data_IF_867228303173
#
_entry.id   IF_867228303173
#
_cell.length_a   1.000
_cell.length_b   1.000
_cell.length_c   1.000
_cell.angle_alpha   90.00
_cell.angle_beta   90.00
_cell.angle_gamma   90.00
#
_symmetry.space_group_name_H-M   'P 1'
#
loop_
_entity.id
_entity.type
_entity.pdbx_description
1 polymer ?
#
# COMPACT_ATOMS: atom_id res chain seq x y z
N UNK A 1 22.17 -21.48 -9.94
CA UNK A 1 21.32 -20.56 -9.11
C UNK A 1 21.59 -20.46 -7.68
N UNK A 2 22.58 -19.74 -7.13
CA UNK A 2 23.04 -19.50 -5.65
C UNK A 2 21.34 -18.81 -5.08
N UNK A 3 20.58 -20.07 -3.78
CA UNK A 3 19.98 -19.15 -3.06
C UNK A 3 20.61 -18.37 -2.14
N UNK A 4 20.45 -17.30 -2.11
CA UNK A 4 21.36 -16.76 -1.18
C UNK A 4 20.15 -16.36 0.07
N UNK A 5 20.74 -17.37 0.72
CA UNK A 5 19.91 -16.99 2.38
C UNK A 5 19.40 -15.24 2.57
N UNK A 6 18.10 -15.65 3.23
CA UNK A 6 17.51 -14.10 3.60
C UNK A 6 18.50 -13.54 4.66
N UNK A 7 18.95 -12.62 4.64
CA UNK A 7 20.41 -12.02 5.22
C UNK A 7 19.45 -10.51 6.15
N UNK A 8 19.58 -10.30 7.09
CA UNK A 8 19.24 -9.44 7.81
C UNK A 8 20.73 -8.32 7.65
N UNK A 9 20.24 -7.21 7.00
CA UNK A 9 21.32 -6.21 6.91
C UNK A 9 21.80 -6.12 8.43
N UNK A 10 23.18 -5.87 8.36
CA UNK A 10 24.19 -5.87 10.02
C UNK A 10 23.96 -4.51 10.07
N UNK A 11 23.34 -3.60 9.46
CA UNK A 11 23.69 -2.10 9.75
C UNK A 11 22.28 -1.70 10.10
N UNK A 12 21.36 -2.93 10.37
CA UNK A 12 19.92 -2.63 10.76
C UNK A 12 20.29 -1.59 12.27
N UNK A 13 18.94 -0.77 12.38
CA UNK A 13 18.55 0.45 13.15
C UNK A 13 17.18 -0.19 13.71
N UNK A 14 16.84 -0.16 14.50
CA UNK A 14 15.31 0.22 14.92
C UNK A 14 14.54 1.28 14.69
N UNK A 15 15.51 2.28 14.45
CA UNK A 15 14.71 3.67 13.72
C UNK A 15 14.45 3.31 12.16
N UNK A 16 14.54 2.71 11.60
CA UNK A 16 14.61 2.32 10.48
C UNK A 16 13.11 1.50 10.42
N UNK A 17 12.67 0.76 11.39
CA UNK A 17 11.20 0.23 11.67
C UNK A 17 9.90 1.43 11.88
N UNK A 18 10.60 2.34 12.52
CA UNK A 18 9.22 3.79 13.11
C UNK A 18 8.35 3.88 11.20
N UNK A 19 8.91 3.96 10.45
CA UNK A 19 8.26 4.07 9.25
C UNK A 19 7.19 3.38 8.31
N UNK A 20 7.64 1.75 8.94
CA UNK A 20 6.58 0.89 8.41
C UNK A 20 5.38 0.78 9.53
N UNK A 21 6.01 0.75 10.74
CA UNK A 21 4.61 1.02 12.31
C UNK A 21 3.64 2.49 11.74
N UNK A 22 4.59 3.10 11.39
CA UNK A 22 4.22 4.46 11.64
C UNK A 22 2.65 4.21 10.40
N UNK A 23 2.97 3.41 9.53
CA UNK A 23 2.44 3.40 7.93
C UNK A 23 1.30 2.72 8.44
N UNK A 24 1.89 1.08 8.72
CA UNK A 24 0.49 0.42 9.50
C UNK A 24 -0.19 1.17 10.30
N UNK A 25 -0.07 1.76 11.62
CA UNK A 25 -0.60 2.14 12.08
C UNK A 25 -1.75 3.50 11.89
N UNK A 26 -1.07 4.20 10.68
CA UNK A 26 -2.25 5.24 10.13
C UNK A 26 -3.31 4.66 9.74
N UNK A 27 -3.18 3.54 8.57
CA UNK A 27 -3.97 3.15 8.28
C UNK A 27 -5.40 2.02 8.94
N UNK A 28 -4.63 1.60 10.29
CA UNK A 28 -5.40 0.89 11.33
C UNK A 28 -6.32 1.68 12.15
N UNK A 29 -5.88 3.39 11.93
CA UNK A 29 -6.58 4.30 12.97
C UNK A 29 -7.18 4.28 12.03
N UNK A 30 -7.23 4.76 10.26
CA UNK A 30 -7.81 5.30 9.62
C UNK A 30 -9.13 3.82 9.41
N UNK A 31 -8.86 2.76 9.46
CA UNK A 31 -10.19 1.63 9.55
C UNK A 31 -10.63 1.62 10.74
N UNK A 32 -10.01 1.97 12.00
CA UNK A 32 -10.92 1.98 13.39
C UNK A 32 -12.00 3.51 13.32
N UNK A 33 -11.68 4.28 12.80
CA UNK A 33 -12.53 5.76 12.88
C UNK A 33 -13.81 5.64 11.40
N UNK A 34 -13.29 4.94 10.70
CA UNK A 34 -13.88 4.50 9.74
C UNK A 34 -14.87 3.68 10.26
N UNK A 35 -14.90 2.46 10.75
CA UNK A 35 -15.57 1.69 11.22
C UNK A 35 -16.55 2.16 12.42
N UNK A 36 -16.31 3.20 13.15
CA UNK A 36 -17.20 3.97 14.22
C UNK A 36 -17.77 5.27 13.73
N UNK A 37 -17.41 6.00 12.35
CA UNK A 37 -18.18 6.98 12.06
C UNK A 37 -19.35 6.26 10.80
N UNK A 38 -18.36 5.06 10.08
CA UNK A 38 -19.34 4.57 8.69
C UNK A 38 -21.01 4.11 9.43
N UNK A 39 -22.14 4.48 8.70
CA UNK A 39 -22.79 3.71 8.51
C UNK A 39 -22.91 2.28 7.47
N UNK A 40 -23.38 1.32 8.15
CA UNK A 40 -23.78 0.35 7.07
C UNK A 40 -22.54 -0.58 6.76
N UNK A 41 -21.35 -0.36 6.25
CA UNK A 41 -20.27 -1.21 6.02
C UNK A 41 -18.99 -1.20 6.39
N UNK A 42 -19.19 -1.48 8.13
CA UNK A 42 -18.01 -1.10 9.20
C UNK A 42 -17.22 -2.35 8.75
N UNK A 43 -17.80 -3.45 8.92
CA UNK A 43 -16.75 -4.64 8.80
C UNK A 43 -15.91 -4.67 7.42
N UNK A 44 -16.08 -4.09 6.44
CA UNK A 44 -15.97 -4.61 4.77
C UNK A 44 -15.16 -3.55 5.26
N UNK A 45 -15.61 -2.18 5.74
CA UNK A 45 -14.21 -0.94 5.55
C UNK A 45 -12.99 -1.08 6.73
N UNK A 46 -13.36 -1.82 7.83
CA UNK A 46 -12.23 -2.49 8.95
C UNK A 46 -10.99 -3.26 8.24
N UNK A 47 -11.96 -4.77 7.79
CA UNK A 47 -11.11 -5.43 6.68
C UNK A 47 -10.41 -5.15 5.80
N UNK A 48 -10.81 -4.10 4.77
CA UNK A 48 -9.80 -3.30 3.59
C UNK A 48 -9.20 -2.33 4.22
N UNK A 49 -9.00 -1.64 5.06
CA UNK A 49 -7.84 -0.48 5.75
C UNK A 49 -6.88 -1.62 6.38
N UNK A 50 -7.70 -2.77 6.99
CA UNK A 50 -7.08 -2.83 8.27
C UNK A 50 -5.46 -4.39 7.55
N UNK A 51 -6.26 -5.07 6.06
CA UNK A 51 -5.37 -5.91 5.33
C UNK A 51 -4.30 -5.03 4.71
N UNK A 52 -4.72 -4.04 4.19
CA UNK A 52 -3.88 -3.23 3.67
C UNK A 52 -2.98 -2.47 4.28
N UNK A 53 -3.26 -1.87 5.27
CA UNK A 53 -2.22 -0.93 6.45
C UNK A 53 -1.22 -2.36 6.69
N UNK A 54 -1.81 -3.92 6.96
CA UNK A 54 -0.94 -4.95 7.48
C UNK A 54 -0.21 -5.66 6.34
N UNK A 55 -0.61 -5.50 5.04
CA UNK A 55 0.27 -5.45 3.51
C UNK A 55 1.70 -4.94 3.26
N UNK A 56 1.13 -3.64 3.34
CA UNK A 56 2.30 -2.37 3.71
C UNK A 56 3.05 -2.32 4.35
N UNK A 57 2.65 -2.77 5.67
CA UNK A 57 3.34 -2.65 7.03
C UNK A 57 4.53 -4.02 7.13
N UNK A 58 4.49 -4.96 6.72
CA UNK A 58 4.74 -5.91 6.11
C UNK A 58 5.98 -5.87 5.32
N UNK A 59 5.65 -5.63 3.98
CA UNK A 59 6.86 -5.38 2.90
C UNK A 59 7.33 -4.11 3.11
N UNK A 60 7.39 -2.84 3.96
CA UNK A 60 8.15 -1.98 4.52
C UNK A 60 9.02 -2.02 5.28
N UNK A 61 8.38 -3.28 6.16
CA UNK A 61 8.89 -3.93 7.36
C UNK A 61 10.36 -4.82 6.97
N UNK A 62 9.75 -5.56 5.58
CA UNK A 62 10.70 -5.97 5.01
C UNK A 62 11.70 -5.18 4.41
N UNK A 63 11.59 -4.17 3.60
CA UNK A 63 12.30 -3.21 2.81
C UNK A 63 13.26 -2.91 3.66
N UNK A 64 12.96 -2.53 5.01
CA UNK A 64 13.42 -1.68 5.98
C UNK A 64 14.95 -2.85 6.74
N UNK A 65 14.56 -3.90 6.82
CA UNK A 65 15.54 -4.65 7.38
C UNK A 65 16.31 -5.34 6.50
N UNK A 66 16.00 -5.81 5.23
CA UNK A 66 16.67 -6.49 3.87
C UNK A 66 18.05 -5.61 3.75
N UNK A 67 19.25 -6.17 3.41
CA UNK A 67 20.01 -5.23 2.61
C UNK A 67 20.00 -5.22 1.32
N UNK A 68 20.50 -3.84 0.74
CA UNK A 68 20.24 -3.23 -0.66
C UNK A 68 19.94 -3.98 -1.95
N UNK A 69 20.34 -5.30 -1.61
CA UNK A 69 20.73 -6.49 -2.75
C UNK A 69 18.91 -7.27 -2.60
N UNK A 70 18.68 -7.33 -2.03
CA UNK A 70 17.45 -7.83 -1.57
C UNK A 70 16.39 -6.95 -1.11
N UNK A 71 16.22 -5.69 -1.12
CA UNK A 71 15.05 -4.74 -0.72
C UNK A 71 13.82 -5.12 -1.78
N UNK A 72 14.36 -5.28 -3.12
CA UNK A 72 13.35 -5.85 -4.03
C UNK A 72 12.10 -6.94 -3.61
N UNK A 73 13.22 -7.73 -2.55
CA UNK A 73 11.92 -8.59 -1.99
C UNK A 73 10.54 -8.45 -1.59
N UNK A 74 10.86 -7.47 -0.56
CA UNK A 74 9.72 -6.37 0.40
C UNK A 74 8.85 -6.08 -0.57
N UNK A 75 9.68 -5.83 -1.87
CA UNK A 75 8.50 -4.94 -2.70
C UNK A 75 7.84 -6.42 -3.22
N UNK A 76 8.10 -7.31 -3.58
CA UNK A 76 7.27 -8.35 -4.54
C UNK A 76 6.47 -8.93 -3.77
N UNK A 77 6.78 -8.83 -2.18
CA UNK A 77 5.81 -9.66 -0.93
C UNK A 77 4.34 -7.82 -0.95
N UNK A 78 4.96 -6.81 -0.67
CA UNK A 78 3.74 -5.63 -0.38
C UNK A 78 2.75 -6.49 -1.84
N UNK A 79 3.11 -6.12 -3.36
CA UNK A 79 2.76 -5.81 -4.51
C UNK A 79 2.35 -7.54 -4.55
N UNK A 80 2.32 -8.66 -3.94
CA UNK A 80 1.75 -10.01 -3.80
C UNK A 80 0.59 -9.97 -3.15
N UNK A 81 0.78 -9.45 -1.93
CA UNK A 81 -0.09 -9.10 -0.38
C UNK A 81 -1.60 -8.08 -1.09
N UNK A 82 -0.93 -6.93 -1.54
CA UNK A 82 -1.87 -6.29 -2.41
C UNK A 82 -2.68 -6.60 -3.49
N UNK A 83 -2.03 -7.37 -4.52
CA UNK A 83 -2.68 -8.50 -5.49
C UNK A 83 -3.58 -8.91 -5.12
N UNK A 84 -3.15 -9.81 -4.15
CA UNK A 84 -4.13 -11.05 -3.73
C UNK A 84 -5.69 -10.40 -2.78
N UNK A 85 -5.43 -9.43 -1.93
CA UNK A 85 -6.00 -8.63 -1.61
C UNK A 85 -7.32 -8.62 -2.62
N UNK A 86 -6.86 -7.42 -3.97
CA UNK A 86 -7.74 -7.09 -5.05
C UNK A 86 -8.30 -8.32 -5.53
N UNK A 87 -7.71 -9.66 -6.02
CA UNK A 87 -8.20 -10.19 -6.69
C UNK A 87 -9.60 -11.12 -5.75
N UNK A 88 -8.89 -11.37 -4.39
CA UNK A 88 -9.72 -12.18 -3.88
C UNK A 88 -10.75 -11.54 -3.07
N UNK A 89 -10.88 -10.32 -2.44
CA UNK A 89 -11.50 -10.02 -1.37
C UNK A 89 -12.34 -8.66 -2.45
N UNK A 90 -11.67 -8.39 -3.10
CA UNK A 90 -12.59 -7.09 -4.20
C UNK A 90 -13.46 -7.73 -4.87
N UNK A 91 -12.72 -8.51 -6.15
CA UNK A 91 -12.66 -9.22 -7.29
C UNK A 91 -13.74 -10.20 -6.75
N UNK A 92 -13.47 -11.68 -6.25
CA UNK A 92 -13.94 -12.81 -5.84
C UNK A 92 -15.35 -12.65 -5.16
N UNK A 93 -14.94 -11.84 -3.73
CA UNK A 93 -15.96 -12.14 -2.87
C UNK A 93 -16.76 -10.68 -3.09
N UNK A 94 -16.16 -9.61 -3.00
CA UNK A 94 -16.85 -8.43 -3.43
C UNK A 94 -18.01 -8.41 -4.13
N UNK A 95 -17.58 -8.89 -5.44
CA UNK A 95 -18.13 -9.00 -7.09
C UNK A 95 -17.97 -7.59 -7.89
N UNK A 96 -17.18 -6.82 -7.22
CA UNK A 96 -17.49 -5.04 -7.52
C UNK A 96 -15.98 -5.24 -8.55
N UNK A 97 -16.57 -4.51 -9.61
CA UNK A 97 -15.62 -4.46 -10.57
C UNK A 97 -15.03 -2.86 -10.53
N UNK A 98 -14.55 -2.40 -9.73
CA UNK A 98 -14.46 -0.78 -9.06
C UNK A 98 -12.90 -0.58 -9.86
N UNK A 99 -12.44 -1.12 -10.10
CA UNK A 99 -10.91 -1.14 -11.09
C UNK A 99 -10.90 -0.61 -12.63
N UNK A 100 -12.04 -2.02 -13.20
CA UNK A 100 -12.64 -1.25 -14.35
C UNK A 100 -13.05 -0.77 -14.62
N UNK A 101 -14.52 -0.33 -13.84
CA UNK A 101 -15.57 0.89 -13.85
C UNK A 101 -15.11 2.14 -12.96
N UNK A 102 -14.07 2.04 -12.31
CA UNK A 102 -13.26 3.29 -12.26
C UNK A 102 -12.75 3.71 -13.14
N UNK A 103 -11.89 3.47 -13.84
CA UNK A 103 -11.19 3.35 -15.76
C UNK A 103 -12.39 3.61 -16.50
N UNK A 104 -13.23 3.06 -16.73
CA UNK A 104 -14.17 3.51 -17.77
C UNK A 104 -14.88 4.63 -17.09
N UNK A 105 -15.59 4.60 -16.43
CA UNK A 105 -16.34 6.10 -15.36
C UNK A 105 -15.24 7.08 -15.80
N UNK A 106 -14.01 7.05 -15.44
CA UNK A 106 -13.06 8.19 -15.58
C UNK A 106 -12.41 8.61 -16.92
N UNK A 107 -12.74 7.89 -17.83
CA UNK A 107 -12.73 8.10 -19.09
C UNK A 107 -14.31 8.61 -19.74
N UNK A 108 -14.91 8.29 -19.41
CA UNK A 108 -16.32 8.93 -20.08
C UNK A 108 -16.34 10.05 -19.36
N UNK A 109 -16.85 10.28 -18.12
CA UNK A 109 -17.24 11.75 -17.84
C UNK A 109 -16.20 12.82 -17.83
N UNK A 110 -14.87 12.22 -18.29
CA UNK A 110 -13.69 13.22 -18.81
C UNK A 110 -13.29 13.96 -17.75
N UNK A 111 -13.46 13.01 -16.17
CA UNK A 111 -12.85 13.50 -14.88
C UNK A 111 -11.48 12.91 -14.88
N UNK A 112 -10.74 13.07 -15.40
CA UNK A 112 -8.70 13.01 -15.41
C UNK A 112 -8.48 13.72 -13.55
N UNK A 113 -9.19 14.06 -12.89
CA UNK A 113 -9.06 14.33 -11.27
C UNK A 113 -8.11 13.58 -10.50
N UNK A 114 -8.72 11.98 -11.08
CA UNK A 114 -8.37 11.02 -10.11
C UNK A 114 -6.99 10.94 -10.52
N UNK A 115 -6.01 11.14 -12.11
CA UNK A 115 -4.93 10.85 -12.22
C UNK A 115 -4.07 11.97 -12.28
N UNK A 116 -4.93 13.03 -12.26
CA UNK A 116 -4.37 14.82 -12.52
C UNK A 116 -3.83 14.36 -11.07
N UNK A 117 -4.77 14.27 -9.77
CA UNK A 117 -4.33 14.47 -8.57
C UNK A 117 -3.09 13.55 -7.52
N UNK A 118 -3.63 12.22 -8.61
CA UNK A 118 -2.22 10.47 -8.49
C UNK A 118 -0.72 11.54 -9.26
N UNK A 119 -1.01 12.38 -9.75
CA UNK A 119 0.17 12.56 -10.46
C UNK A 119 0.65 13.68 -9.63
N UNK A 120 0.07 14.19 -9.58
CA UNK A 120 0.44 15.71 -9.14
C UNK A 120 0.76 15.16 -6.94
N UNK A 121 0.09 14.71 -6.67
CA UNK A 121 0.69 14.48 -5.40
C UNK A 121 2.13 13.11 -5.40
N UNK A 122 2.17 12.60 -6.77
CA UNK A 122 3.15 11.48 -7.21
C UNK A 122 4.37 11.97 -7.35
N UNK A 123 4.64 13.45 -8.40
CA UNK A 123 5.39 14.05 -9.22
C UNK A 123 5.56 15.50 -8.47
N UNK A 124 4.74 15.68 -7.71
CA UNK A 124 5.43 17.42 -7.35
C UNK A 124 5.61 17.54 -5.64
N UNK A 125 4.21 16.91 -5.18
CA UNK A 125 4.29 17.46 -3.28
C UNK A 125 5.45 15.52 -3.23
N UNK A 126 5.39 14.76 -3.86
CA UNK A 126 6.02 13.69 -3.11
C UNK A 126 7.89 14.14 -2.91
N UNK A 127 7.61 14.26 -4.07
CA UNK A 127 9.61 15.06 -4.36
C UNK A 127 9.06 16.30 -3.23
N UNK A 128 8.88 17.10 -3.52
CA UNK A 128 8.79 18.44 -2.05
C UNK A 128 9.06 17.62 -0.81
N UNK A 129 7.96 16.92 -0.40
CA UNK A 129 8.28 15.90 0.57
C UNK A 129 9.02 15.42 1.48
N UNK A 130 9.63 14.38 0.41
CA UNK A 130 10.63 12.91 0.41
C UNK A 130 11.93 13.21 -0.12
N UNK A 131 11.86 14.12 -1.43
CA UNK A 131 13.24 13.95 -2.59
C UNK A 131 13.12 13.38 -3.42
N UNK A 132 12.16 12.45 -3.13
CA UNK A 132 12.10 11.05 -3.99
C UNK A 132 10.52 10.92 -4.89
N UNK A 133 10.66 10.18 -5.78
CA UNK A 133 9.10 10.00 -6.60
C UNK A 133 8.49 9.53 -5.96
N UNK A 134 7.37 9.65 -5.95
CA UNK A 134 6.49 8.95 -4.22
C UNK A 134 5.82 7.82 -4.64
N UNK A 135 5.25 7.67 -5.91
CA UNK A 135 4.35 6.56 -6.76
C UNK A 135 5.52 5.42 -7.49
N UNK A 136 6.89 5.33 -6.89
CA UNK A 136 8.18 4.71 -7.56
C UNK A 136 8.53 3.89 -6.17
N UNK A 137 7.14 3.38 -5.89
CA UNK A 137 6.85 1.72 -6.12
C UNK A 137 6.75 0.90 -7.50
#
# INVERSE_FOLDING_TARGET
MTQAALRIDKNFTWKKLIAPVVTASAFWTLAIVLFVVGEGQQLFVLINFGYLGTALGIGLGLYAILPKKQKPIGRRVSLLLIGLYLFILVGLIGRENIQIEGVWWSLINGTYYAAIWHYFVAKIVGPLLFGRLWCGW
#
